data_IF_588923884719
#
_entry.id   IF_588923884719
#
_cell.length_a   1.000
_cell.length_b   1.000
_cell.length_c   1.000
_cell.angle_alpha   90.00
_cell.angle_beta   90.00
_cell.angle_gamma   90.00
#
_symmetry.space_group_name_H-M   'P 1'
#
loop_
_entity.id
_entity.type
_entity.pdbx_description
1 polymer ?
#
# COMPACT_ATOMS: atom_id res chain seq x y z
N UNK A 1 -10.31 -6.25 -6.03
CA UNK A 1 -10.03 -5.46 -4.76
C UNK A 1 -10.98 -4.16 -4.11
N UNK A 2 -10.97 -4.41 -2.48
CA UNK A 2 -11.93 -3.74 -1.48
C UNK A 2 -11.45 -2.63 -1.28
N UNK A 3 -10.22 -2.34 -1.35
CA UNK A 3 -9.33 -1.06 -0.63
C UNK A 3 -8.96 -0.32 -1.96
N UNK A 4 -8.78 1.19 -1.27
CA UNK A 4 -8.02 2.17 -2.46
C UNK A 4 -7.35 2.96 -1.40
N UNK A 5 -6.35 3.30 -2.02
CA UNK A 5 -5.11 4.30 -0.91
C UNK A 5 -5.20 5.48 -1.32
N UNK A 6 -5.83 6.67 -0.68
CA UNK A 6 -5.98 7.83 -0.87
C UNK A 6 -4.74 8.80 -0.22
N UNK A 7 -3.63 8.98 -1.46
CA UNK A 7 -2.39 9.80 -0.64
C UNK A 7 -2.79 11.10 -0.42
N UNK A 8 -2.37 11.99 0.31
CA UNK A 8 -1.73 13.06 0.36
C UNK A 8 -0.34 13.93 0.39
N UNK A 9 0.02 14.61 -0.77
CA UNK A 9 1.15 15.22 -0.50
C UNK A 9 1.04 16.50 -0.19
N UNK A 10 2.45 17.24 0.06
CA UNK A 10 2.55 18.71 0.36
C UNK A 10 1.83 19.49 -0.13
N UNK A 11 1.29 19.37 -1.08
CA UNK A 11 0.83 21.10 -1.77
C UNK A 11 -1.04 20.09 -2.21
N UNK A 12 -1.43 19.02 -1.84
CA UNK A 12 -2.77 18.38 -1.89
C UNK A 12 -3.76 18.91 -0.73
N UNK A 13 -4.86 19.78 -0.93
CA UNK A 13 -5.45 20.64 -0.40
C UNK A 13 -6.46 19.10 0.43
N UNK A 14 -6.81 19.39 1.77
CA UNK A 14 -7.74 18.51 1.93
C UNK A 14 -8.77 18.20 1.58
N UNK A 15 -9.84 19.41 0.44
CA UNK A 15 -10.63 19.13 0.36
C UNK A 15 -10.68 18.20 -1.22
N UNK A 16 -9.55 18.03 -1.79
CA UNK A 16 -9.72 16.63 -2.77
C UNK A 16 -9.69 15.79 -2.13
N UNK A 17 -8.98 15.63 -1.00
CA UNK A 17 -8.88 14.05 -0.14
C UNK A 17 -10.27 13.53 0.19
N UNK A 18 -10.86 14.56 0.51
CA UNK A 18 -12.50 14.51 1.55
C UNK A 18 -12.99 14.25 -0.27
N UNK A 19 -12.93 14.88 -1.31
CA UNK A 19 -13.51 14.12 -2.55
C UNK A 19 -13.35 13.17 -2.84
N UNK A 20 -11.91 12.89 -2.79
CA UNK A 20 -11.57 11.38 -3.33
C UNK A 20 -11.91 10.05 -2.45
N UNK A 21 -11.99 10.72 -1.30
CA UNK A 21 -12.75 9.55 -0.18
C UNK A 21 -14.32 9.37 -0.59
N UNK A 22 -14.98 10.30 -0.61
CA UNK A 22 -16.34 9.98 -1.11
C UNK A 22 -16.55 9.50 -2.20
N UNK A 23 -15.84 9.89 -3.70
CA UNK A 23 -15.69 9.14 -4.86
C UNK A 23 -15.62 7.33 -4.89
N UNK A 24 -14.21 7.13 -3.90
CA UNK A 24 -13.96 6.16 -3.60
C UNK A 24 -15.33 5.19 -2.95
N UNK A 25 -16.13 5.76 -1.44
CA UNK A 25 -16.92 4.99 -0.85
C UNK A 25 -18.39 4.72 -2.39
N UNK A 26 -18.57 5.79 -3.00
CA UNK A 26 -19.37 5.68 -4.07
C UNK A 26 -18.99 4.75 -5.01
N UNK A 27 -18.16 3.81 -5.37
CA UNK A 27 -17.81 3.25 -6.10
C UNK A 27 -17.60 1.60 -5.11
N UNK A 28 -18.04 1.58 -3.63
CA UNK A 28 -18.24 0.68 -3.07
C UNK A 28 -16.77 0.04 -2.47
N UNK A 29 -16.00 0.74 -2.51
CA UNK A 29 -14.62 0.42 -1.74
C UNK A 29 -14.54 1.13 -0.68
N UNK A 30 -13.49 1.06 -0.04
CA UNK A 30 -12.96 1.26 1.08
C UNK A 30 -11.79 2.18 1.12
N UNK A 31 -12.00 3.62 1.45
CA UNK A 31 -10.67 4.64 1.01
C UNK A 31 -9.88 4.09 2.67
N UNK A 32 -8.33 4.65 2.18
CA UNK A 32 -7.34 4.33 3.27
C UNK A 32 -6.75 6.00 3.24
N UNK A 33 -6.71 6.86 4.43
CA UNK A 33 -5.97 8.17 4.06
C UNK A 33 -4.42 7.78 4.26
N UNK A 34 -3.29 8.35 3.35
CA UNK A 34 -1.64 7.99 3.56
C UNK A 34 -1.50 9.57 3.28
N UNK A 35 -0.26 9.58 4.57
CA UNK A 35 0.86 10.31 3.88
C UNK A 35 1.50 10.03 2.49
N UNK A 36 2.10 10.87 1.73
CA UNK A 36 3.32 10.82 0.63
C UNK A 36 4.13 10.70 1.06
N UNK A 37 4.51 9.07 1.25
CA UNK A 37 5.87 8.35 1.95
C UNK A 37 6.37 7.04 0.84
N UNK A 38 7.90 6.80 0.68
CA UNK A 38 8.16 5.84 -0.41
C UNK A 38 7.13 4.95 0.09
N UNK A 39 7.01 4.08 -0.99
CA UNK A 39 6.06 3.05 -1.10
C UNK A 39 4.61 3.35 -0.30
N UNK A 40 4.13 4.17 0.28
CA UNK A 40 2.65 4.36 0.12
C UNK A 40 2.63 3.35 1.65
N UNK A 41 1.15 2.59 1.72
CA UNK A 41 1.05 1.31 2.57
C UNK A 41 1.22 0.03 1.74
N UNK A 42 0.41 -0.05 0.76
CA UNK A 42 0.51 -1.43 0.29
C UNK A 42 1.43 -1.94 -0.43
N UNK A 43 2.43 -0.85 -0.73
CA UNK A 43 3.51 -1.46 -1.54
C UNK A 43 4.41 -1.37 -0.52
N UNK A 44 4.55 -0.62 0.64
CA UNK A 44 5.64 -0.79 1.99
C UNK A 44 5.58 -2.13 2.11
N UNK A 45 4.05 -2.68 2.33
CA UNK A 45 4.18 -4.04 3.11
C UNK A 45 4.64 -4.86 1.87
N UNK A 46 4.04 -4.95 0.92
CA UNK A 46 3.45 -5.95 0.00
C UNK A 46 5.04 -6.50 -0.68
N UNK A 47 6.43 -5.22 -0.86
CA UNK A 47 7.17 -6.09 -1.39
C UNK A 47 8.43 -6.94 -0.18
N UNK A 48 8.29 -6.51 1.12
CA UNK A 48 9.20 -7.27 1.93
C UNK A 48 8.43 -8.54 2.37
N UNK A 49 7.42 -8.54 2.26
CA UNK A 49 6.34 -10.05 2.53
C UNK A 49 6.81 -10.95 1.17
N UNK A 50 6.52 -10.94 0.23
CA UNK A 50 7.57 -11.29 -1.03
C UNK A 50 8.38 -11.83 -0.61
N UNK A 51 9.66 -10.58 -0.19
CA UNK A 51 11.05 -11.22 -0.04
C UNK A 51 11.09 -11.84 0.98
N UNK A 52 10.15 -11.75 2.10
CA UNK A 52 10.67 -12.96 3.07
C UNK A 52 10.65 -14.25 2.89
N UNK A 53 8.98 -14.80 1.41
CA UNK A 53 8.67 -16.04 1.05
C UNK A 53 10.68 -16.56 0.72
N UNK A 54 10.78 -15.55 -0.21
CA UNK A 54 12.47 -15.69 -0.74
C UNK A 54 13.17 -15.49 -0.52
N UNK A 55 13.47 -15.32 0.92
CA UNK A 55 15.02 -15.45 1.73
C UNK A 55 14.52 -16.69 2.38
N UNK A 56 13.40 -17.50 2.74
CA UNK A 56 13.26 -18.48 3.01
C UNK A 56 13.28 -19.78 2.15
N UNK A 57 13.19 -19.47 1.12
CA UNK A 57 13.51 -20.42 0.03
C UNK A 57 14.85 -20.39 -0.11
N UNK A 58 15.48 -18.93 -0.30
CA UNK A 58 17.37 -19.42 -0.74
C UNK A 58 17.98 -20.01 0.68
N UNK A 59 17.23 -19.95 1.82
CA UNK A 59 17.78 -20.19 3.74
C UNK A 59 18.09 -21.61 3.60
N UNK A 60 16.99 -22.48 2.94
CA UNK A 60 16.90 -23.89 2.49
C UNK A 60 17.49 -23.83 1.67
N UNK A 61 18.30 -23.73 0.93
CA UNK A 61 18.78 -24.30 -0.77
C UNK A 61 20.46 -24.37 0.01
N UNK A 62 20.31 -23.27 0.86
CA UNK A 62 21.99 -23.00 1.48
C UNK A 62 22.30 -24.50 2.39
N UNK A 63 21.69 -24.78 3.43
CA UNK A 63 21.21 -25.64 4.21
C UNK A 63 21.34 -27.31 3.87
N UNK A 64 21.03 -27.16 1.91
CA UNK A 64 21.40 -28.68 1.57
C UNK A 64 22.40 -28.81 0.67
N UNK A 65 23.45 -28.11 0.77
CA UNK A 65 24.89 -28.23 0.36
C UNK A 65 25.73 -28.28 1.14
#
# INVERSE_FOLDING_TARGET
MKLVEVVSGLATAAEVVEQLCELTLSWGKQPVRCHSTPGFIVNRVARPYYSEAWRHWKSRLLHQK
#
